data_IF_209221180236
#
_entry.id   IF_209221180236
#
_cell.length_a   1.000
_cell.length_b   1.000
_cell.length_c   1.000
_cell.angle_alpha   90.00
_cell.angle_beta   90.00
_cell.angle_gamma   90.00
#
_symmetry.space_group_name_H-M   'P 1'
#
loop_
_entity.id
_entity.type
_entity.pdbx_description
1 polymer ?
#
# COMPACT_ATOMS: atom_id res chain seq x y z
N UNK A 1 5.01 -22.90 60.84
CA UNK A 1 6.17 -22.29 60.37
C UNK A 1 5.78 -22.20 58.80
N UNK A 2 4.54 -21.79 58.12
CA UNK A 2 4.72 -21.93 56.57
C UNK A 2 5.70 -20.79 55.99
N UNK A 3 6.53 -21.56 54.51
CA UNK A 3 7.30 -21.00 53.93
C UNK A 3 6.82 -20.60 52.51
N UNK A 4 6.15 -19.59 52.54
CA UNK A 4 5.85 -19.15 51.23
C UNK A 4 6.69 -18.60 50.22
N UNK A 5 6.87 -19.95 48.97
CA UNK A 5 8.16 -19.57 48.01
C UNK A 5 7.24 -18.68 46.83
N UNK A 6 8.08 -17.62 46.77
CA UNK A 6 7.71 -16.91 45.86
C UNK A 6 8.63 -16.84 44.96
N UNK A 7 7.43 -16.90 43.76
CA UNK A 7 8.35 -17.43 42.30
C UNK A 7 7.95 -16.27 41.55
N UNK A 8 9.06 -15.90 41.15
CA UNK A 8 9.46 -14.67 40.27
C UNK A 8 9.63 -15.05 39.15
N UNK A 9 8.16 -15.00 38.62
CA UNK A 9 8.63 -14.74 36.81
C UNK A 9 8.98 -13.80 35.86
N UNK A 10 9.93 -14.29 35.62
CA UNK A 10 10.64 -13.34 34.73
C UNK A 10 10.25 -13.05 33.83
N UNK A 11 9.28 -12.26 32.91
CA UNK A 11 9.22 -11.38 31.45
C UNK A 11 10.59 -11.63 30.88
N UNK A 12 10.77 -11.81 29.84
CA UNK A 12 11.73 -12.08 29.22
C UNK A 12 11.18 -11.41 27.73
N UNK A 13 11.28 -9.77 27.71
CA UNK A 13 11.04 -8.82 26.81
C UNK A 13 11.95 -9.48 26.03
N UNK A 14 11.66 -10.23 24.67
CA UNK A 14 12.77 -10.51 23.29
C UNK A 14 12.46 -8.68 22.69
N UNK A 15 13.62 -7.86 22.24
CA UNK A 15 13.33 -7.28 21.28
C UNK A 15 12.82 -8.06 19.92
N UNK A 16 12.14 -7.47 19.27
CA UNK A 16 11.55 -7.97 17.91
C UNK A 16 12.83 -6.42 16.62
N UNK A 17 13.73 -7.32 16.57
CA UNK A 17 14.70 -6.31 15.59
C UNK A 17 13.82 -6.52 14.04
N UNK A 18 13.82 -5.23 13.85
CA UNK A 18 13.05 -4.80 12.06
C UNK A 18 13.93 -4.94 11.58
N UNK A 19 14.32 -5.44 10.66
CA UNK A 19 15.02 -6.28 9.16
C UNK A 19 15.67 -4.34 8.96
N UNK A 20 16.74 -3.82 9.32
CA UNK A 20 17.38 -2.75 9.01
C UNK A 20 19.33 -3.86 8.13
N UNK A 21 19.01 -4.27 7.32
CA UNK A 21 20.46 -4.75 6.70
C UNK A 21 21.53 -3.66 7.08
N UNK A 22 22.25 -3.38 8.07
CA UNK A 22 23.16 -2.30 8.62
C UNK A 22 24.21 -3.47 8.71
N UNK A 23 24.78 -3.59 7.43
CA UNK A 23 26.22 -4.22 7.16
C UNK A 23 27.38 -3.53 7.06
N UNK A 24 27.38 -2.25 7.35
CA UNK A 24 28.87 -1.73 7.21
C UNK A 24 29.12 -0.63 8.58
N UNK A 25 30.47 -0.46 9.08
CA UNK A 25 30.66 0.37 10.03
C UNK A 25 30.65 1.54 9.49
N UNK A 26 29.42 2.69 9.25
CA UNK A 26 29.52 4.16 8.72
C UNK A 26 28.50 5.07 8.20
N UNK A 27 27.32 4.20 9.36
CA UNK A 27 26.03 4.76 9.64
C UNK A 27 24.72 4.51 8.87
N UNK A 28 23.44 4.57 9.07
CA UNK A 28 22.81 4.20 8.47
C UNK A 28 22.30 5.82 7.08
N UNK A 29 23.18 5.47 6.24
CA UNK A 29 22.76 6.36 5.02
C UNK A 29 21.34 5.61 4.70
N UNK A 30 19.87 6.92 5.12
CA UNK A 30 18.26 6.49 4.82
C UNK A 30 18.26 6.61 3.52
N UNK A 31 17.74 5.06 3.12
CA UNK A 31 17.73 5.20 1.36
C UNK A 31 16.55 6.26 1.26
N UNK A 32 17.29 6.94 -0.18
CA UNK A 32 16.46 7.77 -1.03
C UNK A 32 15.29 7.87 -1.40
N UNK A 33 14.83 6.61 -1.10
CA UNK A 33 13.57 5.74 -1.64
C UNK A 33 12.57 5.06 -0.17
N UNK A 34 11.76 5.20 -0.51
CA UNK A 34 10.28 4.78 0.78
C UNK A 34 10.99 3.50 0.87
N UNK A 35 10.15 3.54 2.29
CA UNK A 35 10.12 1.72 2.95
C UNK A 35 9.99 0.83 2.32
N UNK A 36 9.46 0.92 1.17
CA UNK A 36 8.93 -0.07 0.44
C UNK A 36 9.63 -0.48 -1.03
N UNK A 37 10.06 0.62 -1.32
CA UNK A 37 10.91 0.62 -2.40
C UNK A 37 12.52 0.21 -2.33
N UNK A 38 13.11 -0.04 -3.34
CA UNK A 38 14.64 -0.31 -3.67
C UNK A 38 15.20 0.70 -4.38
N UNK A 39 16.37 1.50 -4.63
CA UNK A 39 16.98 2.42 -5.16
C UNK A 39 17.12 1.31 -6.97
N UNK A 40 17.20 1.64 -7.78
CA UNK A 40 17.62 1.05 -9.02
C UNK A 40 19.05 1.13 -9.32
N UNK A 41 19.83 0.59 -9.92
CA UNK A 41 21.52 0.62 -9.98
C UNK A 41 21.03 0.87 -11.43
N UNK A 42 21.52 1.59 -12.19
CA UNK A 42 22.14 2.21 -13.17
C UNK A 42 20.84 2.72 -13.82
N UNK A 43 20.19 2.58 -14.87
CA UNK A 43 18.75 3.26 -15.67
C UNK A 43 17.80 3.21 -14.90
N UNK A 44 16.99 4.27 -15.12
CA UNK A 44 15.71 4.32 -14.55
C UNK A 44 15.08 3.08 -14.70
N UNK A 45 13.80 2.45 -14.18
CA UNK A 45 12.81 1.23 -14.72
C UNK A 45 11.51 1.80 -14.70
N UNK A 46 10.58 1.06 -15.23
CA UNK A 46 9.32 0.66 -14.89
C UNK A 46 9.18 0.28 -13.42
N UNK A 47 8.04 0.67 -13.29
CA UNK A 47 7.61 0.06 -11.83
C UNK A 47 6.43 -1.62 -12.68
N UNK A 48 6.24 -2.71 -11.89
CA UNK A 48 5.45 -3.53 -11.60
C UNK A 48 4.01 -3.26 -11.29
N UNK A 49 3.21 -3.01 -11.76
CA UNK A 49 1.43 -2.75 -11.63
C UNK A 49 1.04 -4.11 -10.95
N UNK A 50 -0.32 -3.32 -10.24
CA UNK A 50 -1.56 -4.09 -9.66
C UNK A 50 -2.52 -4.64 -11.00
N UNK A 51 -2.53 -3.51 -11.38
CA UNK A 51 -3.49 -3.55 -12.85
C UNK A 51 -3.18 -2.55 -14.17
N UNK A 52 -2.43 -3.10 -14.48
CA UNK A 52 -1.75 -2.07 -15.65
C UNK A 52 -2.86 -1.68 -16.43
N UNK A 53 -4.07 -2.14 -16.78
CA UNK A 53 -4.57 -1.77 -17.94
C UNK A 53 -5.67 -0.34 -17.15
N UNK A 54 -5.24 -0.84 -16.54
CA UNK A 54 -6.42 0.27 -16.03
C UNK A 54 -6.26 1.14 -15.04
N UNK A 55 -4.47 1.15 -14.32
CA UNK A 55 -3.58 2.16 -14.20
C UNK A 55 -3.80 3.41 -15.07
N UNK A 56 -3.71 4.36 -14.46
CA UNK A 56 -3.34 5.58 -15.38
C UNK A 56 -1.88 5.58 -16.39
N UNK A 57 -2.04 5.68 -17.62
CA UNK A 57 -1.14 6.46 -18.51
C UNK A 57 0.22 6.72 -18.22
N UNK A 58 0.07 8.02 -17.39
CA UNK A 58 1.05 8.87 -16.79
C UNK A 58 1.45 7.89 -16.05
N UNK A 59 1.25 7.37 -14.98
CA UNK A 59 1.78 6.65 -14.02
C UNK A 59 2.45 5.00 -14.25
N UNK A 60 1.81 4.70 -15.67
CA UNK A 60 2.24 3.33 -15.87
C UNK A 60 3.85 3.54 -16.64
N UNK A 61 3.45 4.88 -17.16
CA UNK A 61 5.09 5.23 -18.40
C UNK A 61 6.19 5.90 -17.15
N UNK A 62 5.27 6.18 -15.88
CA UNK A 62 6.44 6.44 -15.13
C UNK A 62 7.74 6.00 -14.84
N UNK A 63 8.97 6.60 -15.82
CA UNK A 63 10.23 6.02 -15.16
C UNK A 63 11.05 6.39 -13.85
N UNK A 64 11.00 5.26 -13.14
CA UNK A 64 11.37 5.29 -11.49
C UNK A 64 13.05 4.77 -11.21
N UNK A 65 13.53 5.82 -10.39
CA UNK A 65 14.88 5.30 -9.91
C UNK A 65 14.39 4.63 -8.50
N UNK A 66 13.47 4.65 -7.93
CA UNK A 66 13.00 3.86 -6.98
C UNK A 66 11.78 3.32 -6.99
N UNK A 67 12.19 1.65 -7.15
CA UNK A 67 10.71 0.23 -7.62
C UNK A 67 10.54 -0.41 -6.26
N UNK A 68 9.28 -0.37 -6.13
CA UNK A 68 8.89 -1.38 -5.30
C UNK A 68 9.54 -2.60 -5.30
N UNK A 69 9.81 -3.31 -3.83
CA UNK A 69 10.53 -4.20 -3.64
C UNK A 69 10.06 -5.72 -4.03
N UNK A 70 10.84 -6.24 -4.19
CA UNK A 70 9.82 -7.66 -4.04
C UNK A 70 8.83 -8.40 -3.51
N UNK A 71 7.66 -8.84 -4.43
CA UNK A 71 6.01 -8.96 -4.13
C UNK A 71 5.56 -7.53 -3.87
N UNK A 72 6.44 -6.26 -3.69
CA UNK A 72 5.65 -5.14 -3.94
C UNK A 72 5.05 -5.12 -4.87
N UNK A 73 4.04 -4.38 -5.38
CA UNK A 73 3.59 -4.20 -6.88
C UNK A 73 3.23 -2.53 -6.63
N UNK A 74 2.96 -1.89 -7.56
CA UNK A 74 2.64 0.18 -7.24
C UNK A 74 1.21 -0.18 -7.68
N UNK A 75 0.38 0.64 -7.60
CA UNK A 75 -1.24 1.21 -7.63
C UNK A 75 -1.52 2.21 -8.46
N UNK A 76 -2.44 2.57 -8.42
CA UNK A 76 -3.02 3.57 -9.22
C UNK A 76 -2.59 5.25 -8.89
N UNK A 77 -2.23 5.01 -6.99
CA UNK A 77 -1.56 6.26 -6.60
C UNK A 77 -0.21 6.35 -6.65
N UNK A 78 0.63 5.23 -6.83
CA UNK A 78 1.76 5.49 -7.15
C UNK A 78 2.46 4.72 -5.61
N UNK A 79 1.52 4.06 -4.74
CA UNK A 79 1.82 3.41 -3.52
C UNK A 79 2.39 2.16 -3.94
N UNK A 80 3.21 1.51 -3.17
CA UNK A 80 3.78 0.22 -2.96
C UNK A 80 2.57 -0.32 -2.85
N UNK A 81 2.27 -1.33 -2.79
CA UNK A 81 1.33 -2.60 -1.99
C UNK A 81 1.97 -3.86 -2.10
N UNK A 82 1.39 -4.73 -1.21
CA UNK A 82 1.67 -6.16 -1.11
C UNK A 82 0.69 -6.87 -2.69
N UNK A 83 1.40 -7.37 -3.13
CA UNK A 83 1.25 -8.17 -4.46
C UNK A 83 -0.17 -9.44 -4.18
N UNK A 84 -0.29 -9.40 -2.85
CA UNK A 84 -1.71 -10.74 -2.19
C UNK A 84 -2.59 -9.64 -1.85
N UNK A 85 -2.94 -8.02 -1.77
CA UNK A 85 -3.89 -7.29 -1.40
C UNK A 85 -4.35 -6.87 -2.98
N UNK A 86 -3.65 -7.34 -3.69
CA UNK A 86 -3.97 -7.02 -5.27
C UNK A 86 -5.13 -7.89 -5.93
N UNK A 87 -4.79 -8.98 -5.78
CA UNK A 87 -5.70 -10.15 -5.91
C UNK A 87 -7.37 -10.29 -5.66
N UNK A 88 -7.68 -9.77 -5.07
CA UNK A 88 -8.97 -9.46 -4.30
C UNK A 88 -10.05 -8.10 -5.12
N UNK A 89 -8.93 -7.37 -5.83
CA UNK A 89 -9.24 -6.32 -6.41
C UNK A 89 -9.49 -6.88 -7.90
N UNK A 90 -8.63 -7.67 -8.44
CA UNK A 90 -8.58 -8.40 -9.81
C UNK A 90 -10.03 -9.16 -9.98
N UNK A 91 -11.19 -8.79 -9.09
CA UNK A 91 -12.48 -9.15 -9.77
C UNK A 91 -13.43 -8.41 -9.64
N UNK A 92 -12.96 -7.20 -9.36
CA UNK A 92 -13.88 -6.17 -9.85
C UNK A 92 -13.36 -4.94 -10.62
N UNK A 93 -14.06 -4.88 -11.33
CA UNK A 93 -13.97 -4.30 -13.24
C UNK A 93 -13.53 -2.70 -12.57
N UNK A 94 -11.83 -2.20 -13.22
CA UNK A 94 -11.26 -1.35 -13.09
C UNK A 94 -11.37 -0.77 -11.53
N UNK A 95 -11.27 -1.39 -10.74
CA UNK A 95 -10.81 -0.97 -9.23
C UNK A 95 -9.34 -1.47 -8.79
N UNK A 96 -8.75 -0.57 -8.01
CA UNK A 96 -7.24 -1.01 -7.67
C UNK A 96 -7.31 -0.84 -6.41
N UNK A 97 -6.38 -1.39 -5.66
CA UNK A 97 -6.00 -1.77 -4.34
C UNK A 97 -4.73 -0.98 -3.70
N UNK A 98 -5.84 0.31 -2.49
CA UNK A 98 -5.57 0.85 -1.95
C UNK A 98 -5.09 1.25 -0.76
N UNK A 99 -4.52 0.59 0.32
CA UNK A 99 -4.16 1.02 1.84
C UNK A 99 -5.22 1.52 2.68
N UNK A 100 -5.35 3.01 1.84
CA UNK A 100 -6.05 4.04 2.02
C UNK A 100 -7.21 4.65 1.39
N UNK A 101 -8.26 3.43 1.02
CA UNK A 101 -9.27 3.41 0.45
C UNK A 101 -10.41 4.95 1.22
N UNK A 102 -11.10 5.56 -0.17
CA UNK A 102 -12.08 6.76 0.54
C UNK A 102 -12.92 5.68 1.14
N UNK A 103 -13.53 5.88 2.50
CA UNK A 103 -14.45 4.70 3.08
C UNK A 103 -16.15 5.29 2.38
N UNK A 104 -16.27 6.62 1.89
CA UNK A 104 -17.39 6.89 1.12
C UNK A 104 -16.46 7.20 -0.58
N UNK A 105 -16.72 6.67 -1.08
CA UNK A 105 -16.70 6.49 -2.87
C UNK A 105 -17.32 7.71 -3.41
N UNK A 106 -16.65 8.80 -3.88
CA UNK A 106 -17.61 9.33 -4.69
C UNK A 106 -18.00 8.58 -5.98
N UNK A 107 -19.74 8.84 -5.89
CA UNK A 107 -20.26 7.88 -7.32
C UNK A 107 -20.90 9.56 -7.82
N UNK A 108 -21.28 8.64 -9.19
CA UNK A 108 -22.31 9.79 -10.07
C UNK A 108 -23.30 10.83 -9.29
N UNK A 109 -24.08 10.24 -8.70
CA UNK A 109 -25.08 11.15 -8.25
C UNK A 109 -24.62 11.64 -6.83
N UNK A 110 -23.33 11.53 -6.10
CA UNK A 110 -23.24 12.14 -5.09
C UNK A 110 -21.53 12.27 -4.88
N UNK A 111 -21.49 13.79 -5.38
CA UNK A 111 -19.90 14.24 -4.87
C UNK A 111 -19.65 13.61 -3.40
N UNK A 112 -17.95 13.61 -3.19
CA UNK A 112 -17.67 13.21 -1.93
C UNK A 112 -18.48 13.54 -1.12
N UNK A 113 -19.10 13.10 -0.36
CA UNK A 113 -20.07 13.96 0.80
C UNK A 113 -19.42 14.70 1.68
N UNK A 114 -19.36 15.62 1.75
CA UNK A 114 -18.39 16.67 2.91
C UNK A 114 -18.87 16.19 4.44
N UNK A 115 -19.49 15.27 4.60
CA UNK A 115 -19.40 14.57 6.09
C UNK A 115 -19.18 13.38 6.01
N UNK A 116 -18.50 12.68 5.04
CA UNK A 116 -17.81 11.27 5.25
C UNK A 116 -16.51 10.78 6.43
N UNK A 117 -17.34 11.07 7.65
CA UNK A 117 -17.01 11.31 8.77
C UNK A 117 -16.02 9.88 8.82
N UNK A 118 -15.75 8.80 8.14
CA UNK A 118 -15.28 7.58 8.10
C UNK A 118 -13.91 7.39 7.87
N UNK A 119 -13.19 6.59 8.80
CA UNK A 119 -11.49 6.79 8.61
C UNK A 119 -11.27 6.37 6.87
N UNK A 120 -10.23 6.47 6.01
CA UNK A 120 -9.98 5.18 5.26
C UNK A 120 -10.05 4.53 5.88
N UNK A 121 -10.01 2.84 4.84
CA UNK A 121 -9.55 1.82 5.07
C UNK A 121 -9.12 0.90 3.95
N UNK A 122 -8.01 0.09 4.09
CA UNK A 122 -7.80 -0.80 2.98
C UNK A 122 -8.78 -1.15 2.00
N UNK A 123 -8.85 -1.23 1.20
CA UNK A 123 -10.22 -1.82 -0.03
C UNK A 123 -9.72 -1.75 -1.61
N UNK A 124 -10.49 -1.36 -2.32
CA UNK A 124 -10.47 -1.59 -3.67
C UNK A 124 -11.16 -0.17 -3.83
N UNK A 125 -10.45 0.90 -4.70
CA UNK A 125 -11.33 2.10 -4.89
C UNK A 125 -11.30 1.89 -6.25
N UNK A 126 -11.83 3.07 -6.90
CA UNK A 126 -11.54 3.56 -8.59
C UNK A 126 -9.86 4.59 -8.19
N UNK A 127 -9.23 3.88 -9.84
CA UNK A 127 -8.55 4.76 -10.11
C UNK A 127 -8.31 6.34 -9.74
N UNK A 128 -7.54 6.97 -9.73
CA UNK A 128 -7.54 8.94 -9.89
C UNK A 128 -8.22 9.11 -11.08
N UNK A 129 -9.59 9.90 -11.15
CA UNK A 129 -10.43 10.32 -12.33
C UNK A 129 -11.46 9.65 -12.56
N UNK A 130 -11.55 8.25 -11.70
CA UNK A 130 -12.98 7.56 -11.79
C UNK A 130 -13.52 7.53 -10.63
N UNK A 131 -15.19 7.24 -10.86
CA UNK A 131 -15.83 7.39 -10.28
C UNK A 131 -16.85 6.10 -9.89
N UNK A 132 -17.46 5.64 -8.79
CA UNK A 132 -18.14 4.19 -8.92
C UNK A 132 -19.18 4.46 -9.40
N UNK A 133 -19.69 3.51 -10.25
CA UNK A 133 -20.90 3.63 -10.82
C UNK A 133 -22.51 3.21 -10.06
N UNK A 134 -22.99 4.30 -10.03
CA UNK A 134 -24.22 4.60 -9.06
C UNK A 134 -24.91 3.08 -8.52
N UNK A 135 -25.36 2.38 -9.48
CA UNK A 135 -26.49 1.39 -9.20
C UNK A 135 -25.11 -0.18 -9.32
N UNK A 136 -23.63 -0.03 -9.96
CA UNK A 136 -22.86 -1.23 -9.66
C UNK A 136 -21.74 -0.77 -9.41
N UNK A 137 -21.70 -0.69 -7.94
CA UNK A 137 -20.73 -0.80 -7.13
C UNK A 137 -19.26 -1.25 -7.04
N UNK A 138 -19.14 -2.53 -7.91
CA UNK A 138 -18.07 -3.27 -8.81
C UNK A 138 -17.40 -2.56 -9.77
N UNK A 139 -17.93 -1.31 -10.49
CA UNK A 139 -17.59 -0.56 -11.76
C UNK A 139 -17.50 0.69 -11.55
N UNK A 140 -16.26 1.00 -12.21
CA UNK A 140 -16.40 2.67 -12.36
C UNK A 140 -16.12 3.29 -13.71
N UNK A 141 -16.70 4.12 -13.61
CA UNK A 141 -16.74 5.28 -15.01
C UNK A 141 -16.10 6.33 -14.82
N UNK A 142 -15.77 6.98 -15.68
CA UNK A 142 -15.14 8.52 -15.71
C UNK A 142 -16.18 9.27 -16.27
#
# INVERSE_FOLDING_TARGET
>A
MQCIAVVLATIVIVPVSGDGSCSKPGGCKASPCGPLEVPVSGKPRYDSFCRPLFTPPWELRKLRRCVCKRRYLRNSWGECVPRLKCIPCQFRWQKDYRECADACPATCNLPFSKSCGKPCAPGCACPPGWVVHPRKAWKCIK
#
